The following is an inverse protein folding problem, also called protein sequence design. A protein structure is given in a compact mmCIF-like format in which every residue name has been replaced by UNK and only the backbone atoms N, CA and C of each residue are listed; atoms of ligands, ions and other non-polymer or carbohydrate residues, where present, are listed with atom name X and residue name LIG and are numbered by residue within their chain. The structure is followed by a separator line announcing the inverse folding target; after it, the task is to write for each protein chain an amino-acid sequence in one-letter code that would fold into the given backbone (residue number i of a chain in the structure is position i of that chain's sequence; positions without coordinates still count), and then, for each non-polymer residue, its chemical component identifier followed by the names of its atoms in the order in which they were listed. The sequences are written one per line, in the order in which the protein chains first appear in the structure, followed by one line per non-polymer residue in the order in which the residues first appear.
data_IF_453413975121
#
_entry.id   IF_453413975121
#
_cell.length_a   1.000
_cell.length_b   1.000
_cell.length_c   1.000
_cell.angle_alpha   90.00
_cell.angle_beta   90.00
_cell.angle_gamma   90.00
#
_symmetry.space_group_name_H-M   'P 1'
#
loop_
_entity.id
_entity.type
_entity.pdbx_description
1 polymer ?
#
# COMPACT_ATOMS: atom_id res chain seq x y z
N UNK A 1 16.36 -15.23 -19.29
CA UNK A 1 16.68 -13.92 -19.33
C UNK A 1 17.52 -14.26 -17.98
N UNK A 2 18.69 -13.15 -18.23
CA UNK A 2 19.74 -13.41 -17.21
C UNK A 2 19.33 -12.70 -15.78
N UNK A 3 19.97 -12.99 -14.23
CA UNK A 3 19.42 -12.51 -13.26
C UNK A 3 19.59 -11.21 -13.04
N UNK A 4 20.76 -10.86 -13.62
CA UNK A 4 21.11 -9.23 -13.60
C UNK A 4 19.40 -8.46 -14.09
N UNK A 5 19.19 -8.77 -15.26
CA UNK A 5 18.52 -8.06 -16.23
C UNK A 5 16.86 -8.15 -15.39
N UNK A 6 16.58 -9.74 -14.68
CA UNK A 6 15.38 -9.48 -13.82
C UNK A 6 15.31 -8.72 -12.69
N UNK A 7 16.79 -8.68 -11.45
CA UNK A 7 16.72 -7.81 -10.58
C UNK A 7 16.66 -6.57 -10.80
N UNK A 8 17.23 -5.84 -12.06
CA UNK A 8 16.45 -4.61 -12.09
C UNK A 8 15.61 -4.60 -12.51
N UNK A 9 14.61 -4.83 -13.43
CA UNK A 9 12.84 -5.13 -13.61
C UNK A 9 13.11 -5.33 -12.48
N UNK A 10 12.77 -5.71 -11.33
CA UNK A 10 12.23 -6.17 -9.97
C UNK A 10 12.41 -4.71 -9.32
N UNK A 11 13.36 -3.96 -9.01
CA UNK A 11 13.70 -3.16 -8.45
C UNK A 11 13.09 -1.77 -8.89
N UNK A 12 13.04 -1.72 -10.76
CA UNK A 12 12.32 -0.80 -11.72
C UNK A 12 10.84 -0.60 -10.98
N UNK A 13 10.23 -1.61 -11.16
CA UNK A 13 8.74 -2.36 -10.83
C UNK A 13 8.32 -1.84 -9.68
N UNK A 14 9.17 -2.09 -8.57
CA UNK A 14 8.57 -2.04 -7.11
C UNK A 14 8.95 -0.52 -6.95
N UNK A 15 9.94 0.81 -7.54
CA UNK A 15 9.43 2.07 -7.37
C UNK A 15 8.59 2.47 -8.21
N UNK A 16 8.27 2.19 -9.33
CA UNK A 16 7.26 2.83 -10.54
C UNK A 16 6.05 2.44 -9.73
N UNK A 17 5.59 1.23 -8.79
CA UNK A 17 4.66 1.10 -8.46
C UNK A 17 4.24 1.76 -6.74
N UNK A 18 5.17 1.63 -6.13
CA UNK A 18 5.47 2.28 -5.08
C UNK A 18 5.14 4.23 -5.23
N UNK A 19 5.71 4.79 -5.95
CA UNK A 19 5.72 6.03 -6.49
C UNK A 19 4.08 6.56 -7.13
N UNK A 20 3.83 5.47 -8.06
CA UNK A 20 2.38 5.23 -7.99
C UNK A 20 1.15 5.71 -7.41
N UNK A 21 1.17 5.07 -6.41
CA UNK A 21 0.53 4.52 -5.25
C UNK A 21 1.01 6.27 -4.47
N UNK A 22 1.47 7.23 -4.31
CA UNK A 22 2.32 8.21 -3.69
C UNK A 22 1.22 9.46 -4.77
N UNK A 23 1.71 8.77 -5.65
CA UNK A 23 1.21 10.31 -6.61
C UNK A 23 -0.73 9.57 -6.05
N UNK A 24 -1.06 8.88 -6.54
CA UNK A 24 -2.47 8.45 -6.41
C UNK A 24 -2.90 9.13 -5.29
N UNK A 25 -2.48 8.64 -4.47
CA UNK A 25 -3.06 9.84 -2.63
C UNK A 25 -2.94 10.99 -2.90
N UNK A 26 -1.70 11.80 -3.52
CA UNK A 26 -1.58 13.15 -3.38
C UNK A 26 -2.81 13.66 -4.01
N UNK A 27 -3.00 13.00 -5.25
CA UNK A 27 -3.90 13.76 -5.86
C UNK A 27 -5.37 13.65 -5.91
N UNK A 28 -5.62 12.54 -4.74
CA UNK A 28 -7.03 12.26 -3.94
C UNK A 28 -7.31 13.27 -3.02
N UNK A 29 -6.37 13.06 -2.48
CA UNK A 29 -6.41 14.14 -1.08
C UNK A 29 -7.25 15.20 -1.17
N UNK A 30 -7.31 16.18 -2.05
CA UNK A 30 -7.52 17.20 -2.49
C UNK A 30 -8.85 17.01 -3.20
N UNK A 31 -9.07 16.25 -3.97
CA UNK A 31 -10.02 16.27 -4.71
C UNK A 31 -11.77 15.21 -3.22
N UNK A 32 -11.26 14.41 -2.04
CA UNK A 32 -11.92 14.60 -1.40
C UNK A 32 -12.54 15.43 -0.30
N UNK A 33 -11.31 16.26 -0.36
CA UNK A 33 -11.40 17.91 0.71
C UNK A 33 -12.66 18.48 -0.02
N UNK A 34 -12.82 18.42 -1.15
CA UNK A 34 -13.48 19.44 -2.16
C UNK A 34 -15.32 18.78 -2.08
N UNK A 35 -15.52 16.97 -1.70
CA UNK A 35 -16.23 16.70 -1.97
C UNK A 35 -16.86 16.60 -0.75
N UNK A 36 -15.96 17.66 0.34
CA UNK A 36 -16.75 17.52 1.88
C UNK A 36 -16.60 16.19 2.80
N UNK A 37 -15.55 15.51 2.50
CA UNK A 37 -15.16 14.41 3.32
C UNK A 37 -14.34 14.61 4.42
N UNK A 38 -14.73 14.43 5.63
CA UNK A 38 -14.14 14.64 6.66
C UNK A 38 -12.50 14.62 6.68
N UNK A 39 -11.67 15.43 7.19
CA UNK A 39 -10.35 14.72 6.99
C UNK A 39 -9.82 13.44 7.75
N UNK A 40 -10.37 12.98 8.97
CA UNK A 40 -9.93 11.53 9.12
C UNK A 40 -11.05 10.44 8.68
N UNK A 41 -11.87 10.47 7.58
CA UNK A 41 -12.24 9.46 6.63
C UNK A 41 -11.22 10.02 5.40
N UNK A 42 -10.56 10.88 5.05
CA UNK A 42 -9.63 10.85 4.23
C UNK A 42 -8.75 9.89 4.53
N UNK A 43 -7.90 9.84 5.53
CA UNK A 43 -6.71 9.62 6.43
C UNK A 43 -7.32 8.03 6.75
N UNK A 44 -8.11 7.74 6.88
CA UNK A 44 -8.36 6.68 7.29
C UNK A 44 -9.13 5.50 6.54
N UNK A 45 -9.91 5.90 5.70
CA UNK A 45 -10.64 5.52 4.39
C UNK A 45 -9.65 5.24 3.00
N UNK A 46 -9.84 6.81 2.51
CA UNK A 46 -9.32 6.72 1.37
C UNK A 46 -8.20 6.75 1.21
N UNK A 47 -6.88 7.08 2.34
CA UNK A 47 -5.66 6.63 2.15
C UNK A 47 -5.16 5.62 2.41
N UNK A 48 -5.67 4.66 3.19
CA UNK A 48 -5.29 3.21 3.11
C UNK A 48 -5.81 2.34 2.10
N UNK A 49 -6.94 2.65 1.29
CA UNK A 49 -7.08 2.39 0.01
C UNK A 49 -6.22 2.21 -1.10
N UNK A 50 -6.05 3.65 -1.38
CA UNK A 50 -4.75 3.98 -1.87
C UNK A 50 -3.14 3.17 -1.57
N UNK A 51 -2.86 3.60 -0.63
CA UNK A 51 -1.59 2.57 -0.12
C UNK A 51 -2.06 0.95 -0.68
N UNK A 52 -2.77 0.87 -0.25
CA UNK A 52 -3.26 -0.94 -0.70
C UNK A 52 -3.27 -1.08 -2.25
N UNK A 53 -3.11 -0.06 -3.05
CA UNK A 53 -3.72 -0.77 -4.33
C UNK A 53 -2.31 -1.39 -5.26
N UNK A 54 -1.35 -0.94 -4.96
CA UNK A 54 0.09 -1.84 -5.23
C UNK A 54 -0.30 -3.05 -5.15
N UNK A 55 -0.80 -3.47 -3.50
CA UNK A 55 -0.65 -5.28 -3.62
C UNK A 55 -1.83 -5.93 -4.29
N UNK A 56 -3.00 -5.25 -3.98
CA UNK A 56 -4.13 -5.39 -4.69
C UNK A 56 -3.68 -5.64 -6.64
N UNK A 57 -3.17 -4.94 -6.55
CA UNK A 57 -2.71 -4.90 -7.84
C UNK A 57 -2.14 -5.90 -8.44
N UNK A 58 -0.54 -6.48 -7.92
CA UNK A 58 0.27 -7.43 -7.72
C UNK A 58 -0.42 -8.65 -7.55
N UNK A 59 -1.09 -9.19 -6.24
CA UNK A 59 -1.56 -9.92 -5.73
C UNK A 59 -2.76 -11.04 -7.29
N UNK A 60 -3.76 -9.92 -7.42
CA UNK A 60 -4.53 -9.93 -8.31
C UNK A 60 -4.06 -10.21 -9.98
N UNK A 61 -3.19 -9.87 -10.35
CA UNK A 61 -2.24 -9.60 -11.88
C UNK A 61 -1.29 -11.28 -11.64
N UNK A 62 -1.02 -12.09 -10.14
CA UNK A 62 -0.55 -12.74 -10.01
C UNK A 62 -1.54 -13.96 -10.32
N UNK A 63 -2.51 -14.18 -9.54
CA UNK A 63 -3.79 -14.71 -9.75
C UNK A 63 -4.32 -15.06 -11.18
N UNK A 64 -4.03 -13.69 -11.87
CA UNK A 64 -4.38 -13.79 -13.34
C UNK A 64 -3.38 -14.69 -14.17
N UNK A 65 -2.31 -14.65 -13.70
CA UNK A 65 -1.08 -15.09 -14.27
C UNK A 65 -0.98 -16.95 -13.96
N UNK A 66 -2.02 -17.37 -13.22
CA UNK A 66 -2.12 -18.69 -12.56
C UNK A 66 -1.08 -18.75 -11.97
N UNK A 67 -0.67 -17.96 -10.92
CA UNK A 67 0.39 -18.08 -9.57
C UNK A 67 -0.58 -17.75 -8.50
N UNK A 68 -1.49 -18.35 -7.86
CA UNK A 68 -1.92 -18.24 -6.52
C UNK A 68 -1.11 -18.60 -5.36
N UNK A 69 -0.14 -18.60 -5.20
CA UNK A 69 1.00 -18.96 -4.13
C UNK A 69 1.48 -17.70 -4.01
N UNK A 70 1.83 -16.79 -5.58
CA UNK A 70 2.40 -15.28 -5.20
C UNK A 70 0.85 -14.46 -4.76
N UNK A 71 -0.05 -14.77 -5.51
CA UNK A 71 -1.03 -14.26 -4.83
C UNK A 71 -1.03 -14.06 -3.50
N UNK A 72 -1.62 -15.59 -2.92
CA UNK A 72 -1.88 -15.64 -1.58
C UNK A 72 -0.52 -14.79 -0.78
N UNK A 73 0.73 -14.85 -1.14
CA UNK A 73 2.10 -14.29 -0.56
C UNK A 73 1.92 -12.92 -0.30
N UNK A 74 1.18 -12.32 -1.19
CA UNK A 74 0.99 -11.27 -1.31
C UNK A 74 0.52 -10.63 -0.66
N UNK A 75 -1.08 -11.30 -0.18
CA UNK A 75 -2.46 -11.15 0.42
C UNK A 75 -2.35 -10.99 1.90
N UNK A 76 -1.38 -12.11 2.27
CA UNK A 76 -1.03 -12.52 3.56
C UNK A 76 -0.12 -11.57 4.15
N UNK A 77 0.53 -11.33 3.49
CA UNK A 77 2.34 -10.93 3.59
C UNK A 77 2.27 -9.57 3.49
N UNK A 78 1.32 -8.70 3.09
CA UNK A 78 0.99 -7.44 3.28
C UNK A 78 0.42 -7.03 4.42
N UNK A 79 -0.47 -7.57 4.81
CA UNK A 79 -1.60 -7.44 6.30
C UNK A 79 -0.44 -7.74 7.40
N UNK A 80 0.64 -8.65 7.44
CA UNK A 80 1.39 -8.92 8.81
C UNK A 80 2.71 -7.54 8.68
N UNK A 81 3.12 -7.60 7.09
CA UNK A 81 4.17 -6.25 7.05
C UNK A 81 3.33 -5.05 7.52
N UNK A 82 1.87 -4.69 7.43
CA UNK A 82 1.11 -3.49 7.89
C UNK A 82 0.97 -3.47 9.03
N UNK A 83 0.77 -4.84 9.99
CA UNK A 83 0.46 -4.81 11.23
C UNK A 83 1.69 -4.88 11.85
N UNK A 84 2.52 -5.56 11.59
CA UNK A 84 4.12 -5.86 12.13
C UNK A 84 5.13 -4.51 12.04
N UNK A 85 5.51 -3.85 10.54
CA UNK A 85 5.72 -3.27 10.41
C UNK A 85 4.88 -1.39 10.40
N UNK A 86 4.28 -1.49 10.07
CA UNK A 86 4.05 -0.09 9.69
C UNK A 86 3.04 0.50 11.46
N UNK A 87 2.09 -0.08 11.57
CA UNK A 87 1.52 -0.64 12.92
C UNK A 87 2.75 -0.01 14.07
N UNK A 88 3.77 -1.68 14.10
CA UNK A 88 4.62 -1.79 15.34
C UNK A 88 5.59 -0.28 15.05
N UNK A 89 6.28 0.08 13.66
CA UNK A 89 7.13 1.18 14.50
C UNK A 89 5.97 2.64 14.30
N UNK A 90 5.02 2.82 14.04
CA UNK A 90 4.51 4.05 14.26
C UNK A 90 3.79 3.94 16.26
N UNK A 91 3.47 3.01 16.63
CA UNK A 91 3.48 2.53 18.21
C UNK A 91 4.77 2.79 19.00
N UNK A 92 5.82 2.37 18.41
CA UNK A 92 7.24 3.21 18.85
C UNK A 92 7.31 4.06 19.42
N UNK A 93 7.46 4.78 17.89
CA UNK A 93 7.74 6.59 17.56
C UNK A 93 7.14 7.31 18.54
N UNK A 94 5.40 6.90 18.26
CA UNK A 94 3.95 7.57 18.94
C UNK A 94 3.53 6.76 19.95
N UNK A 95 3.19 7.40 21.23
CA UNK A 95 3.25 6.41 23.04
C UNK A 95 1.62 6.36 22.53
N UNK A 96 1.09 6.74 21.81
CA UNK A 96 -0.32 6.79 22.04
C UNK A 96 -1.04 7.10 20.05
N UNK A 97 -0.93 6.62 19.27
CA UNK A 97 -1.42 6.63 18.19
C UNK A 97 -2.73 6.27 17.83
N UNK A 98 -3.40 5.54 18.95
CA UNK A 98 -5.06 5.22 18.71
C UNK A 98 -5.79 6.21 19.12
N UNK A 99 -5.34 7.18 20.51
CA UNK A 99 -6.10 7.74 20.81
C UNK A 99 -6.65 8.88 20.18
N UNK A 100 -5.59 9.60 19.10
CA UNK A 100 -5.79 10.40 17.78
C UNK A 100 -6.54 10.06 16.86
N UNK A 101 -7.55 8.72 17.40
CA UNK A 101 -7.80 8.34 15.89
C UNK A 101 -9.87 7.90 16.66
N UNK A 102 -9.78 8.10 17.59
CA UNK A 102 -11.26 8.11 18.35
C UNK A 102 -11.51 9.40 19.31
#
# INVERSE_FOLDING_TARGET
MDLVTVTIFLLISTIAIGKGSDWFTDSLIPIARKLGVSGVSVGLILVSVAVSLPEVLVAGYGALKGHPNLSLGVALGSIICNIGLMTGISALIISNPLEELI
#
